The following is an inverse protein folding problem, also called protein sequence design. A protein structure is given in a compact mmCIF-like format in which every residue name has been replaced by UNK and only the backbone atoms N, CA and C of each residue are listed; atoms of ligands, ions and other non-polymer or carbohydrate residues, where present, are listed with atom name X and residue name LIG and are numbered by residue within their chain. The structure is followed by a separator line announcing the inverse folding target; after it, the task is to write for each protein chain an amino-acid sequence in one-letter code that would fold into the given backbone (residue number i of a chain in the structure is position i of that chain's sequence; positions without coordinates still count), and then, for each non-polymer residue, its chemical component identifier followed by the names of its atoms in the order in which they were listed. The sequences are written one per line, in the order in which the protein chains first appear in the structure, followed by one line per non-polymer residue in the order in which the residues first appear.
data_IF_751833170199
#
_entry.id   IF_751833170199
#
_cell.length_a   1.000
_cell.length_b   1.000
_cell.length_c   1.000
_cell.angle_alpha   90.00
_cell.angle_beta   90.00
_cell.angle_gamma   90.00
#
_symmetry.space_group_name_H-M   'P 1'
#
loop_
_entity.id
_entity.type
_entity.pdbx_description
1 polymer ?
#
# COMPACT_ATOMS: atom_id res chain seq x y z
N UNK A 1 7.06 -22.80 -21.11
CA UNK A 1 7.00 -21.45 -21.33
C UNK A 1 5.28 -20.97 -21.49
N UNK A 2 4.85 -21.99 -20.82
CA UNK A 2 3.24 -21.72 -20.61
C UNK A 2 2.39 -20.75 -19.42
N UNK A 3 2.78 -20.73 -18.52
CA UNK A 3 2.34 -20.12 -17.15
C UNK A 3 2.46 -18.65 -17.03
N UNK A 4 2.54 -17.79 -18.02
CA UNK A 4 1.84 -16.55 -17.72
C UNK A 4 1.37 -15.71 -19.13
N UNK A 5 0.72 -16.88 -19.89
CA UNK A 5 -0.50 -16.23 -20.89
C UNK A 5 -2.06 -15.91 -20.15
N UNK A 6 -2.13 -16.52 -19.28
CA UNK A 6 -3.43 -16.23 -18.54
C UNK A 6 -4.19 -14.49 -18.58
N UNK A 7 -3.31 -13.64 -17.67
CA UNK A 7 -3.72 -12.62 -17.57
C UNK A 7 -3.55 -11.97 -19.10
N UNK A 8 -2.96 -12.09 -19.90
CA UNK A 8 -2.93 -11.78 -21.39
C UNK A 8 -4.26 -11.87 -21.83
N UNK A 9 -4.70 -13.14 -21.53
CA UNK A 9 -6.09 -13.73 -22.00
C UNK A 9 -6.92 -13.03 -21.70
N UNK A 10 -7.22 -12.66 -20.35
CA UNK A 10 -8.40 -11.90 -19.74
C UNK A 10 -8.23 -10.58 -20.26
N UNK A 11 -6.85 -9.75 -20.43
CA UNK A 11 -6.86 -8.31 -20.80
C UNK A 11 -7.16 -8.50 -22.44
N UNK A 12 -7.15 -9.31 -23.66
CA UNK A 12 -7.45 -9.23 -24.67
C UNK A 12 -9.06 -9.84 -24.60
N UNK A 13 -9.69 -10.20 -24.15
CA UNK A 13 -11.28 -10.88 -23.79
C UNK A 13 -11.51 -9.54 -23.01
N UNK A 14 -11.18 -8.73 -22.53
CA UNK A 14 -11.73 -7.27 -22.05
C UNK A 14 -11.31 -6.60 -23.31
N UNK A 15 -10.85 -6.30 -24.18
CA UNK A 15 -10.67 -5.82 -25.09
C UNK A 15 -11.84 -6.16 -26.66
N UNK A 16 -12.31 -7.25 -26.41
CA UNK A 16 -12.93 -8.10 -27.43
C UNK A 16 -12.59 -8.56 -28.47
N UNK A 17 -10.85 -8.84 -28.12
CA UNK A 17 -9.93 -9.22 -29.28
C UNK A 17 -9.33 -10.46 -28.78
N UNK A 18 -10.27 -11.41 -28.55
CA UNK A 18 -9.47 -12.96 -27.81
C UNK A 18 -9.55 -13.45 -29.11
N UNK A 19 -10.09 -13.35 -30.12
CA UNK A 19 -10.07 -13.91 -31.75
C UNK A 19 -8.34 -14.10 -32.00
N UNK A 20 -7.28 -12.93 -31.10
CA UNK A 20 -6.55 -12.86 -32.28
C UNK A 20 -5.16 -13.12 -31.91
N UNK A 21 -5.64 -13.91 -30.41
CA UNK A 21 -5.11 -14.77 -29.18
C UNK A 21 -4.88 -16.44 -30.62
N UNK A 22 -3.55 -16.61 -31.01
CA UNK A 22 -3.68 -18.35 -31.56
C UNK A 22 -2.68 -18.78 -30.10
N UNK A 23 -3.22 -19.98 -30.22
CA UNK A 23 -2.63 -21.09 -29.40
C UNK A 23 -0.98 -21.22 -29.87
N UNK A 24 -0.71 -21.01 -30.84
CA UNK A 24 0.83 -21.31 -31.34
C UNK A 24 1.73 -19.85 -31.52
N UNK A 25 1.77 -18.67 -31.79
CA UNK A 25 1.87 -17.85 -31.46
C UNK A 25 1.48 -16.42 -30.79
N UNK A 26 1.64 -15.45 -29.84
CA UNK A 26 1.48 -14.42 -29.80
C UNK A 26 2.16 -13.30 -30.73
N UNK A 27 1.40 -13.15 -31.71
CA UNK A 27 2.48 -12.27 -32.40
C UNK A 27 2.56 -10.76 -32.29
N UNK A 28 3.49 -10.57 -32.57
CA UNK A 28 4.14 -8.81 -32.18
C UNK A 28 3.14 -8.39 -32.61
N UNK A 29 1.81 -8.24 -33.75
CA UNK A 29 1.60 -7.47 -34.31
C UNK A 29 0.30 -7.05 -33.89
N UNK A 30 0.03 -8.09 -33.43
CA UNK A 30 -1.40 -7.83 -32.50
C UNK A 30 -1.55 -7.05 -31.41
N UNK A 31 -0.37 -7.49 -30.74
CA UNK A 31 0.04 -6.67 -29.21
C UNK A 31 0.64 -5.20 -29.85
N UNK A 32 0.91 -5.04 -31.01
CA UNK A 32 1.21 -3.38 -31.23
C UNK A 32 0.37 -2.11 -30.97
N UNK A 33 -0.99 -2.26 -31.33
CA UNK A 33 -1.71 -1.61 -31.23
C UNK A 33 -2.37 -0.83 -29.72
N UNK A 34 -1.66 -2.19 -29.32
CA UNK A 34 -2.12 -1.58 -27.46
C UNK A 34 -1.95 -0.44 -26.66
N UNK A 35 -2.70 0.53 -26.77
CA UNK A 35 -2.27 1.62 -26.14
C UNK A 35 -2.46 1.71 -24.39
N UNK A 36 -1.82 2.57 -23.60
CA UNK A 36 -1.36 2.78 -22.17
C UNK A 36 -2.79 3.13 -21.36
N UNK A 37 -3.84 3.76 -22.47
CA UNK A 37 -5.47 3.38 -22.13
C UNK A 37 -6.01 2.49 -21.93
N UNK A 38 -5.88 1.68 -23.08
CA UNK A 38 -6.09 0.14 -23.17
C UNK A 38 -6.11 -0.54 -21.54
N UNK A 39 -4.69 -0.55 -21.23
CA UNK A 39 -4.16 -1.21 -19.73
C UNK A 39 -4.83 -0.32 -18.46
N UNK A 40 -4.87 0.93 -18.77
CA UNK A 40 -5.55 2.17 -17.66
C UNK A 40 -7.24 1.58 -17.23
N UNK A 41 -8.00 1.46 -18.78
CA UNK A 41 -9.10 1.19 -18.57
C UNK A 41 -9.39 -0.35 -18.13
N UNK A 42 -8.70 -0.99 -18.16
CA UNK A 42 -8.22 -2.47 -17.43
C UNK A 42 -7.68 -2.83 -16.08
N UNK A 43 -7.12 -1.85 -15.54
CA UNK A 43 -6.51 -1.66 -13.97
C UNK A 43 -7.22 -1.52 -13.63
N UNK A 44 -8.43 -0.19 -13.98
CA UNK A 44 -9.81 0.37 -13.25
C UNK A 44 -10.69 -0.28 -13.08
N UNK A 45 -10.72 -1.23 -14.33
CA UNK A 45 -12.09 -2.40 -13.87
C UNK A 45 -11.46 -3.34 -12.99
N UNK A 46 -10.34 -4.07 -13.45
CA UNK A 46 -9.88 -4.62 -11.93
C UNK A 46 -9.84 -4.12 -10.30
N UNK A 47 -9.51 -3.07 -10.17
CA UNK A 47 -9.49 -2.89 -9.44
C UNK A 47 -10.67 -1.63 -8.61
N UNK A 48 -11.82 -0.86 -9.17
CA UNK A 48 -12.93 -0.43 -8.73
C UNK A 48 -13.75 -0.82 -9.60
N UNK A 49 -14.09 -2.11 -10.18
CA UNK A 49 -14.74 -2.36 -11.00
C UNK A 49 -15.59 -1.59 -12.10
N UNK A 50 -14.85 -0.69 -12.77
CA UNK A 50 -15.48 0.31 -13.78
C UNK A 50 -13.84 0.72 -14.25
N UNK A 51 -14.21 0.99 -15.72
CA UNK A 51 -12.97 1.58 -16.47
C UNK A 51 -12.92 2.74 -16.23
N UNK A 52 -13.78 3.85 -15.72
CA UNK A 52 -13.57 5.20 -15.65
C UNK A 52 -14.48 5.54 -14.26
N UNK A 53 -13.12 5.62 -13.15
CA UNK A 53 -13.75 5.21 -11.54
C UNK A 53 -13.82 7.02 -11.51
N UNK A 54 -14.76 7.54 -11.16
CA UNK A 54 -14.16 9.00 -10.61
C UNK A 54 -13.79 9.40 -9.22
N UNK A 55 -13.07 10.14 -8.75
CA UNK A 55 -11.94 10.80 -7.98
C UNK A 55 -12.44 9.79 -6.44
N UNK A 56 -14.23 10.04 -6.18
CA UNK A 56 -14.38 9.46 -4.83
C UNK A 56 -14.41 7.64 -4.98
N UNK A 57 -14.32 7.38 -5.64
CA UNK A 57 -14.41 5.82 -6.19
C UNK A 57 -13.12 4.88 -5.28
N UNK A 58 -13.27 3.96 -4.84
CA UNK A 58 -12.61 3.44 -3.74
C UNK A 58 -12.17 2.04 -4.39
N UNK A 59 -10.62 1.59 -4.40
CA UNK A 59 -10.67 0.36 -5.14
C UNK A 59 -10.90 -0.80 -4.50
N UNK A 60 -11.99 -1.38 -4.26
CA UNK A 60 -13.08 -2.70 -3.48
C UNK A 60 -12.12 -3.90 -3.72
N UNK A 61 -11.60 -3.98 -5.25
CA UNK A 61 -11.55 -5.37 -5.80
C UNK A 61 -10.61 -6.20 -6.28
N UNK A 62 -9.47 -5.10 -6.08
CA UNK A 62 -8.32 -5.36 -5.96
C UNK A 62 -6.92 -4.89 -5.26
N UNK A 63 -5.84 -5.13 -5.02
CA UNK A 63 -4.88 -4.53 -3.91
C UNK A 63 -3.84 -4.19 -5.08
N UNK A 64 -2.85 -2.92 -4.76
CA UNK A 64 -1.85 -2.56 -5.52
C UNK A 64 -0.98 -3.64 -5.99
N UNK A 65 -0.89 -4.71 -5.04
CA UNK A 65 0.28 -5.87 -5.37
C UNK A 65 -0.14 -6.68 -6.64
N UNK A 66 -1.53 -6.62 -6.86
CA UNK A 66 -2.36 -7.48 -7.55
C UNK A 66 -1.94 -6.72 -8.89
N UNK A 67 -2.42 -5.33 -9.28
CA UNK A 67 -1.84 -4.81 -10.11
C UNK A 67 -0.33 -4.90 -10.80
N UNK A 68 0.46 -4.54 -10.10
CA UNK A 68 1.66 -4.63 -10.26
C UNK A 68 2.09 -6.04 -10.77
N UNK A 69 1.61 -7.20 -10.09
CA UNK A 69 1.70 -8.57 -11.12
C UNK A 69 1.24 -8.77 -12.42
N UNK A 70 0.28 -8.14 -12.42
CA UNK A 70 -0.49 -7.96 -13.74
C UNK A 70 -0.13 -7.31 -14.62
N UNK A 71 0.49 -6.19 -14.41
CA UNK A 71 1.46 -5.48 -15.04
C UNK A 71 2.63 -6.16 -15.55
N UNK A 72 3.32 -6.60 -14.62
CA UNK A 72 4.73 -7.20 -15.16
C UNK A 72 4.43 -8.59 -16.03
N UNK A 73 3.04 -9.40 -16.14
CA UNK A 73 2.69 -10.22 -16.59
C UNK A 73 2.73 -9.95 -18.06
N UNK A 74 1.56 -8.52 -18.18
CA UNK A 74 1.39 -7.79 -19.77
C UNK A 74 2.42 -7.40 -20.20
N UNK A 75 3.35 -6.99 -19.43
CA UNK A 75 5.04 -6.58 -19.76
C UNK A 75 5.22 -7.39 -20.66
N UNK A 76 5.92 -8.57 -19.95
CA UNK A 76 6.25 -9.63 -20.54
C UNK A 76 6.25 -10.01 -22.24
N UNK A 77 4.77 -9.82 -22.36
CA UNK A 77 4.58 -9.81 -23.76
C UNK A 77 4.24 -8.16 -24.28
N UNK A 78 4.28 -7.29 -24.45
CA UNK A 78 4.18 -5.88 -25.31
C UNK A 78 5.84 -6.36 -25.49
N UNK A 79 5.49 -5.31 -26.98
CA UNK A 79 6.49 -5.08 -27.88
C UNK A 79 7.43 -4.61 -26.75
N UNK A 80 8.86 -3.99 -27.33
CA UNK A 80 9.56 -3.04 -27.39
C UNK A 80 10.19 -3.03 -25.37
N UNK A 81 10.14 -4.41 -24.70
CA UNK A 81 9.91 -4.61 -23.36
C UNK A 81 10.70 -3.45 -22.72
N UNK A 82 12.01 -3.08 -22.91
CA UNK A 82 13.09 -1.94 -22.63
C UNK A 82 12.88 -0.81 -22.81
N UNK A 83 12.25 -0.69 -23.71
CA UNK A 83 12.19 1.13 -24.37
C UNK A 83 10.40 1.60 -22.90
N UNK A 84 10.72 2.47 -22.34
CA UNK A 84 10.01 3.76 -22.27
C UNK A 84 8.89 3.84 -23.10
N UNK A 85 7.68 3.95 -22.29
CA UNK A 85 6.25 4.95 -23.64
C UNK A 85 6.56 6.09 -23.60
N UNK A 86 6.78 6.61 -24.99
CA UNK A 86 7.17 8.02 -25.20
C UNK A 86 5.54 8.53 -25.44
N UNK A 87 5.33 9.66 -25.07
CA UNK A 87 3.67 9.96 -24.78
C UNK A 87 3.57 11.00 -26.43
N UNK A 88 4.84 11.50 -26.99
CA UNK A 88 4.64 11.92 -28.40
C UNK A 88 4.89 10.82 -29.31
N UNK A 89 5.77 9.95 -29.51
CA UNK A 89 5.72 9.37 -30.53
C UNK A 89 4.69 8.20 -30.83
N UNK A 90 3.98 7.72 -29.52
CA UNK A 90 3.31 6.98 -29.60
C UNK A 90 3.76 5.10 -29.52
N UNK A 91 5.34 5.25 -29.06
CA UNK A 91 6.11 4.22 -29.18
C UNK A 91 6.67 3.47 -28.12
N UNK A 92 7.04 2.43 -27.57
CA UNK A 92 7.63 1.61 -26.79
C UNK A 92 6.79 0.61 -25.65
N UNK A 93 6.71 0.41 -24.99
CA UNK A 93 6.03 -0.62 -23.82
C UNK A 93 4.88 0.45 -23.09
N UNK A 94 3.68 -0.03 -23.37
CA UNK A 94 2.48 1.08 -23.16
C UNK A 94 2.61 0.28 -21.45
N UNK A 95 3.04 -0.87 -20.85
CA UNK A 95 2.93 -0.83 -19.60
C UNK A 95 3.78 0.00 -18.54
N UNK A 96 4.85 0.77 -19.38
CA UNK A 96 5.89 1.30 -18.55
C UNK A 96 5.34 2.88 -18.69
N UNK A 97 3.81 3.48 -19.59
CA UNK A 97 3.35 4.59 -19.38
C UNK A 97 3.43 4.68 -17.79
N UNK A 98 3.76 6.52 -17.59
CA UNK A 98 2.99 7.00 -16.62
C UNK A 98 1.50 7.14 -15.81
N UNK A 99 0.69 6.88 -16.97
CA UNK A 99 -0.77 6.87 -16.45
C UNK A 99 -0.90 5.35 -16.16
N UNK A 100 -0.33 4.52 -16.62
CA UNK A 100 -0.35 3.21 -16.33
C UNK A 100 0.05 3.10 -14.34
N UNK A 101 1.38 3.70 -14.02
CA UNK A 101 1.64 3.67 -13.15
C UNK A 101 0.80 4.61 -11.72
N UNK A 102 0.25 5.65 -12.89
CA UNK A 102 -0.63 6.52 -11.56
C UNK A 102 -1.87 5.62 -11.29
N UNK A 103 -2.12 4.68 -11.63
CA UNK A 103 -3.47 3.93 -11.32
C UNK A 103 -3.15 2.80 -10.30
N UNK A 104 -2.26 2.58 -10.22
CA UNK A 104 -1.25 1.66 -9.34
C UNK A 104 -1.21 2.49 -8.02
N UNK A 105 -0.27 3.40 -7.88
CA UNK A 105 0.14 4.61 -7.42
C UNK A 105 -1.37 4.89 -6.57
N UNK A 106 -2.79 5.51 -7.19
CA UNK A 106 -3.72 5.71 -6.93
C UNK A 106 -4.65 4.78 -5.64
N UNK A 107 -4.32 3.50 -6.32
CA UNK A 107 -4.36 2.34 -5.05
C UNK A 107 -3.90 2.10 -4.11
N UNK A 108 -2.52 2.20 -4.22
CA UNK A 108 -1.85 1.95 -3.24
C UNK A 108 -2.50 3.02 -2.28
N UNK A 109 -2.51 4.51 -2.17
CA UNK A 109 -2.93 5.87 -1.51
C UNK A 109 -4.24 5.19 -0.82
N UNK A 110 -5.31 4.61 -1.38
CA UNK A 110 -6.45 4.16 -0.84
C UNK A 110 -5.76 3.06 0.27
N UNK A 111 -5.26 2.06 -0.10
CA UNK A 111 -4.56 0.89 0.88
C UNK A 111 -4.30 1.22 2.41
N UNK A 112 -3.05 2.71 2.01
CA UNK A 112 -2.35 3.78 2.78
C UNK A 112 -3.27 4.41 4.20
N UNK A 113 -4.38 5.06 3.57
CA UNK A 113 -5.70 5.69 3.67
C UNK A 113 -6.17 4.46 4.89
N UNK A 114 -6.09 3.49 4.21
CA UNK A 114 -6.91 2.48 5.28
C UNK A 114 -6.30 1.74 6.77
N UNK A 115 -4.96 2.10 6.54
CA UNK A 115 -3.84 2.01 7.82
C UNK A 115 -4.08 3.36 8.48
N UNK A 116 -3.87 4.41 7.81
CA UNK A 116 -4.51 5.86 8.26
C UNK A 116 -6.16 5.79 8.98
N UNK A 117 -6.72 5.18 8.19
CA UNK A 117 -8.01 5.05 8.47
C UNK A 117 -8.05 3.96 10.40
N UNK A 118 -7.50 2.94 10.23
CA UNK A 118 -7.34 2.19 11.68
C UNK A 118 -7.53 2.90 12.39
N UNK A 119 -5.92 4.38 12.46
CA UNK A 119 -6.20 5.39 13.45
C UNK A 119 -7.28 6.34 13.39
N UNK A 120 -8.28 5.97 12.31
CA UNK A 120 -9.31 6.97 11.85
C UNK A 120 -10.51 5.82 13.26
N UNK A 121 -10.48 4.69 12.43
CA UNK A 121 -11.74 3.64 12.78
C UNK A 121 -11.49 3.25 14.31
N UNK A 122 -10.10 3.67 15.15
CA UNK A 122 -9.97 3.71 16.18
C UNK A 122 -10.82 5.13 16.58
N UNK A 123 -12.04 5.31 16.28
CA UNK A 123 -13.01 6.15 17.01
C UNK A 123 -13.06 6.44 18.62
N UNK A 124 -11.97 7.39 18.94
CA UNK A 124 -11.59 7.76 19.94
C UNK A 124 -12.61 8.39 20.49
N UNK A 125 -13.41 8.36 21.65
CA UNK A 125 -14.33 8.89 22.03
C UNK A 125 -13.51 9.98 22.23
N UNK A 126 -13.73 11.18 22.24
CA UNK A 126 -13.10 12.45 22.59
C UNK A 126 -13.26 13.39 23.85
N UNK A 127 -15.15 13.26 23.43
CA UNK A 127 -16.01 13.63 24.51
C UNK A 127 -15.36 13.88 26.27
N UNK A 128 -14.20 12.60 26.62
CA UNK A 128 -13.72 13.10 27.77
C UNK A 128 -12.22 13.55 27.89
N UNK A 129 -11.75 13.74 26.97
CA UNK A 129 -10.90 14.05 26.91
C UNK A 129 -10.84 15.91 27.05
N UNK A 130 -9.88 15.88 27.88
CA UNK A 130 -10.18 18.01 28.43
C UNK A 130 -8.01 17.91 28.47
N UNK A 131 -7.82 19.49 28.05
CA UNK A 131 -6.46 19.81 28.08
C UNK A 131 -5.99 20.07 29.52
N UNK A 132 -5.08 19.37 29.70
CA UNK A 132 -4.22 19.24 31.48
C UNK A 132 -3.62 20.46 31.55
N UNK A 133 -4.76 21.27 32.46
CA UNK A 133 -3.75 22.55 33.14
C UNK A 133 -2.62 22.81 33.82
N UNK A 134 -2.45 21.89 34.72
CA UNK A 134 -1.44 21.63 35.17
C UNK A 134 0.03 20.90 34.83
N UNK A 135 -0.23 20.20 33.53
CA UNK A 135 0.80 20.10 32.68
C UNK A 135 0.16 20.05 31.46
N UNK A 136 1.27 20.97 30.70
CA UNK A 136 1.28 21.36 29.64
C UNK A 136 1.49 20.17 28.50
N UNK A 137 1.10 20.10 27.39
CA UNK A 137 1.76 19.09 26.67
C UNK A 137 0.88 18.00 27.05
N UNK A 138 0.07 17.38 28.27
CA UNK A 138 -1.00 16.47 28.45
C UNK A 138 -2.74 16.81 27.97
N UNK A 139 -3.28 15.38 28.13
CA UNK A 139 -4.42 15.35 28.05
C UNK A 139 -5.09 15.26 29.33
N UNK A 140 -6.28 15.11 29.81
CA UNK A 140 -7.09 14.43 30.87
C UNK A 140 -8.94 14.10 30.60
N UNK A 141 -8.62 12.98 31.10
CA UNK A 141 -9.75 11.82 30.84
C UNK A 141 -11.19 13.12 32.13
N UNK A 142 -12.25 13.29 31.22
CA UNK A 142 -13.48 13.86 31.80
C UNK A 142 -14.07 12.33 32.02
N UNK A 143 -14.01 11.32 33.40
CA UNK A 143 -15.09 10.49 33.33
C UNK A 143 -16.63 11.08 33.25
N UNK A 144 -16.99 9.79 32.22
CA UNK A 144 -18.54 9.77 32.18
C UNK A 144 -18.38 8.11 33.05
N UNK A 145 -19.26 7.82 33.74
CA UNK A 145 -19.43 7.22 34.10
C UNK A 145 -19.87 5.27 34.27
N UNK A 146 -19.48 4.99 33.29
CA UNK A 146 -19.39 3.66 33.23
C UNK A 146 -18.19 3.12 32.81
N UNK A 147 -16.86 3.65 32.52
CA UNK A 147 -16.01 3.14 32.84
C UNK A 147 -14.73 3.82 33.82
N UNK A 148 -13.70 3.13 34.72
CA UNK A 148 -13.50 3.65 35.14
C UNK A 148 -11.91 3.79 35.96
N UNK A 149 -11.66 3.99 33.96
CA UNK A 149 -10.09 3.44 33.82
C UNK A 149 -9.99 5.10 33.02
N UNK A 150 -8.95 5.59 33.43
CA UNK A 150 -8.42 6.90 32.24
C UNK A 150 -7.62 6.16 30.98
N UNK A 151 -7.72 5.13 30.90
CA UNK A 151 -6.79 4.48 29.48
C UNK A 151 -7.38 4.15 28.94
N UNK A 152 -7.60 4.59 27.13
CA UNK A 152 -8.19 3.80 26.17
C UNK A 152 -8.04 2.48 25.97
N UNK A 153 -6.69 2.15 26.14
CA UNK A 153 -6.65 0.27 26.59
C UNK A 153 -5.65 0.11 27.56
N UNK A 154 -5.53 -1.31 27.79
CA UNK A 154 -4.78 -1.48 29.15
C UNK A 154 -5.14 -0.95 30.30
N UNK A 155 -4.16 -1.10 30.96
CA UNK A 155 -3.91 -0.20 32.41
C UNK A 155 -3.07 1.05 32.81
N UNK A 156 -3.23 2.03 33.87
CA UNK A 156 -2.24 2.29 33.95
C UNK A 156 -0.89 1.98 34.80
N UNK A 157 -0.89 0.96 35.40
CA UNK A 157 -0.23 -0.15 35.84
C UNK A 157 1.18 -0.76 35.04
N UNK A 158 0.19 -2.02 34.33
CA UNK A 158 0.96 -2.46 33.53
C UNK A 158 0.46 -2.73 31.82
N UNK A 159 0.08 -1.84 31.51
CA UNK A 159 -1.18 -1.71 30.22
C UNK A 159 0.18 -1.81 29.04
N UNK A 160 1.39 -1.27 28.91
CA UNK A 160 2.59 -1.39 27.91
C UNK A 160 3.19 -2.74 28.06
N UNK A 161 2.59 -3.22 29.17
CA UNK A 161 3.13 -5.00 29.45
C UNK A 161 2.45 -5.70 29.26
N UNK A 162 0.96 -5.82 28.63
CA UNK A 162 0.17 -6.13 28.00
C UNK A 162 0.26 -6.35 26.64
N UNK A 163 0.33 -4.90 26.25
CA UNK A 163 0.23 -4.86 24.88
C UNK A 163 2.01 -5.63 24.52
N UNK A 164 2.90 -5.69 25.02
CA UNK A 164 3.76 -6.39 24.55
C UNK A 164 3.83 -8.06 24.47
N UNK A 165 2.92 -8.82 25.59
CA UNK A 165 2.75 -9.95 25.59
C UNK A 165 1.86 -10.35 24.91
N UNK A 166 0.99 -9.18 23.96
CA UNK A 166 -0.05 -9.86 23.29
C UNK A 166 0.89 -9.81 21.87
N UNK A 167 1.88 -9.01 21.55
CA UNK A 167 2.80 -8.93 20.10
C UNK A 167 3.38 -9.68 20.22
N UNK A 168 3.90 -10.63 21.08
CA UNK A 168 4.94 -11.64 21.39
C UNK A 168 3.59 -13.03 21.42
N UNK A 169 2.57 -13.09 21.32
CA UNK A 169 1.72 -14.05 21.03
C UNK A 169 2.25 -14.12 19.40
N UNK A 170 1.41 -12.93 18.70
CA UNK A 170 1.82 -12.85 17.09
C UNK A 170 2.91 -12.97 16.64
N UNK A 171 3.89 -12.62 17.44
CA UNK A 171 5.60 -13.00 16.81
C UNK A 171 6.17 -14.56 17.01
N UNK A 172 5.40 -15.30 17.76
CA UNK A 172 5.64 -16.55 17.85
C UNK A 172 4.38 -17.49 16.75
N UNK A 173 3.50 -17.08 16.46
CA UNK A 173 2.24 -17.23 15.38
C UNK A 173 3.44 -17.91 14.54
N UNK A 174 2.76 -19.17 13.97
CA UNK A 174 3.26 -19.68 12.53
C UNK A 174 2.74 -18.99 11.38
N UNK A 175 1.66 -17.89 11.63
CA UNK A 175 1.28 -17.29 10.73
C UNK A 175 2.24 -15.79 10.26
N UNK A 176 3.56 -15.96 11.28
CA UNK A 176 4.21 -14.76 11.55
C UNK A 176 5.65 -15.48 10.85
N UNK A 177 5.98 -15.63 9.69
CA UNK A 177 7.06 -15.34 9.08
C UNK A 177 8.59 -14.43 9.36
N UNK A 178 9.35 -14.61 10.26
CA UNK A 178 10.11 -13.99 10.57
C UNK A 178 11.48 -14.17 9.53
N UNK A 179 11.73 -12.75 8.77
CA UNK A 179 12.90 -12.98 7.33
C UNK A 179 14.05 -12.58 8.11
N UNK A 180 14.30 -12.02 9.15
CA UNK A 180 15.46 -11.16 9.96
C UNK A 180 15.89 -11.82 11.58
N UNK A 181 17.17 -11.93 11.69
CA UNK A 181 18.00 -12.32 12.86
C UNK A 181 17.58 -11.06 13.59
N UNK A 182 17.28 -10.42 15.01
CA UNK A 182 17.29 -9.44 15.64
C UNK A 182 16.10 -9.28 16.36
N UNK A 183 15.67 -8.99 17.64
CA UNK A 183 14.66 -8.78 18.83
C UNK A 183 13.87 -8.32 17.84
N UNK A 184 12.42 -8.92 18.07
CA UNK A 184 11.44 -8.62 17.61
C UNK A 184 10.49 -7.79 19.06
N UNK A 185 10.13 -6.40 18.79
CA UNK A 185 9.43 -5.70 19.62
C UNK A 185 8.71 -5.16 18.99
N UNK A 186 7.83 -4.01 20.23
CA UNK A 186 6.69 -2.49 19.57
C UNK A 186 8.20 -1.67 18.67
N UNK A 187 9.49 -1.61 18.76
CA UNK A 187 10.53 -0.84 17.98
C UNK A 187 10.51 -1.17 16.87
N UNK A 188 10.10 -2.89 16.31
CA UNK A 188 10.36 -3.12 15.28
C UNK A 188 9.33 -2.77 14.43
N UNK A 189 7.99 -2.90 14.58
CA UNK A 189 6.90 -2.36 14.13
C UNK A 189 7.32 -0.84 13.45
N UNK A 190 7.59 -0.23 14.39
CA UNK A 190 8.19 1.15 13.84
C UNK A 190 8.89 1.13 12.65
N UNK A 191 9.98 0.48 12.81
CA UNK A 191 11.49 0.65 12.41
C UNK A 191 10.60 -0.37 10.64
N UNK A 192 9.57 -1.02 10.77
CA UNK A 192 9.43 -1.57 9.37
C UNK A 192 8.23 -0.56 8.53
N UNK A 193 7.52 -0.08 9.72
CA UNK A 193 6.47 1.17 8.94
C UNK A 193 7.61 1.94 8.17
N UNK A 194 8.67 2.63 8.75
CA UNK A 194 9.36 4.09 8.55
C UNK A 194 10.42 3.23 7.28
N UNK A 195 11.09 2.04 7.04
CA UNK A 195 11.76 1.18 6.03
C UNK A 195 10.92 1.24 4.66
N UNK A 196 9.55 0.41 4.94
CA UNK A 196 8.54 -0.04 3.95
C UNK A 196 7.90 1.56 3.62
N UNK A 197 8.02 2.65 3.72
CA UNK A 197 7.68 3.62 3.63
C UNK A 197 8.78 4.55 2.61
N UNK A 198 9.85 4.17 3.43
CA UNK A 198 11.11 4.41 2.39
C UNK A 198 11.41 4.16 1.06
N UNK A 199 11.54 2.57 1.19
CA UNK A 199 11.59 1.54 -0.15
C UNK A 199 10.23 1.79 -1.33
N UNK A 200 9.66 2.34 -0.82
CA UNK A 200 8.30 2.89 -1.68
C UNK A 200 8.12 4.12 -2.12
N UNK A 201 8.92 4.86 -2.07
CA UNK A 201 9.81 6.15 -2.63
C UNK A 201 9.03 7.16 -1.85
N UNK A 202 8.43 7.10 -0.36
CA UNK A 202 7.82 8.16 0.28
C UNK A 202 8.90 8.87 0.84
N UNK A 203 8.66 10.79 0.62
CA UNK A 203 9.77 11.61 1.08
C UNK A 203 10.59 11.35 2.29
N UNK A 204 11.96 11.27 2.69
CA UNK A 204 11.97 10.88 4.09
C UNK A 204 11.53 11.65 5.36
N UNK A 205 11.48 13.19 4.77
CA UNK A 205 11.03 14.43 5.29
C UNK A 205 9.90 14.20 6.04
N UNK A 206 8.73 13.69 5.45
CA UNK A 206 7.51 12.98 5.17
C UNK A 206 7.07 11.96 6.02
N UNK A 207 8.31 11.04 6.21
CA UNK A 207 8.16 9.50 6.83
C UNK A 207 8.25 10.33 8.42
N UNK A 208 9.63 11.66 8.71
CA UNK A 208 9.81 11.96 10.05
C UNK A 208 8.98 12.86 10.28
N UNK A 209 8.16 13.51 9.93
CA UNK A 209 7.20 14.50 10.32
C UNK A 209 6.44 13.87 10.75
N UNK A 210 5.55 12.42 10.42
CA UNK A 210 4.78 11.38 10.85
C UNK A 210 5.60 10.74 11.90
N UNK A 211 6.41 10.44 11.89
CA UNK A 211 7.35 9.73 13.15
C UNK A 211 7.27 10.39 14.52
N UNK A 212 7.23 11.69 14.39
CA UNK A 212 7.28 12.42 15.69
C UNK A 212 8.15 11.83 16.62
N UNK A 213 9.82 12.23 15.90
CA UNK A 213 11.00 11.91 16.91
C UNK A 213 10.92 12.78 17.93
N UNK A 214 11.76 11.99 18.80
CA UNK A 214 11.69 13.26 19.78
C UNK A 214 13.55 13.42 20.21
N UNK A 215 14.17 14.54 19.96
CA UNK A 215 15.19 15.19 19.81
C UNK A 215 15.42 15.88 18.38
N UNK A 216 16.85 16.47 18.10
CA UNK A 216 17.93 17.29 17.33
C UNK A 216 18.43 16.39 16.00
N UNK A 217 18.16 14.56 16.69
CA UNK A 217 19.26 14.10 16.06
C UNK A 217 18.19 13.28 14.89
N UNK A 218 18.65 13.40 13.80
CA UNK A 218 17.58 13.01 12.74
C UNK A 218 17.55 10.96 13.07
N UNK A 219 16.50 10.78 13.34
CA UNK A 219 16.40 9.22 14.15
C UNK A 219 15.68 8.39 12.84
N UNK A 220 14.86 9.25 11.92
CA UNK A 220 14.48 8.39 10.85
C UNK A 220 16.18 7.39 9.94
N UNK A 221 17.13 8.32 9.70
CA UNK A 221 18.10 7.54 9.83
C UNK A 221 18.50 6.35 10.31
N UNK A 222 18.26 6.04 11.92
CA UNK A 222 18.60 4.50 12.36
C UNK A 222 17.35 3.67 11.78
N UNK A 223 16.15 4.06 11.27
CA UNK A 223 15.28 3.31 10.95
C UNK A 223 14.88 3.36 9.54
N UNK A 224 15.54 3.83 8.74
CA UNK A 224 15.46 3.33 7.36
C UNK A 224 16.41 2.27 6.72
N UNK A 225 16.43 0.70 7.33
CA UNK A 225 17.16 -0.08 6.43
C UNK A 225 17.43 0.39 4.83
N UNK A 226 18.61 0.73 4.98
CA UNK A 226 19.00 0.98 3.49
C UNK A 226 19.33 -0.08 2.46
N UNK A 227 19.27 -1.26 2.63
CA UNK A 227 18.90 -2.45 1.84
C UNK A 227 17.95 -2.69 1.17
#
# INVERSE_FOLDING_TARGET
MVRNAAELRRFMTFLGREQELSEASFTSAALANIAPADIVRYFNCKAFGTENPGETCRPTKARSNTLKSCKTMLSAFMPMKNMPWDEIRKEGNPTRSSAVNMVIKRVQKFEWHLIGRIDDMMKLQFENLAFNPTHPFTLMEENNFLHSSPFLFGNGVDGDRGVRSMLNVVFKSTDFARQLDGNLETHSFRKGSTSYCARNGIPKDSIEMRGRWKGNRKYVDVYIDVE
#
